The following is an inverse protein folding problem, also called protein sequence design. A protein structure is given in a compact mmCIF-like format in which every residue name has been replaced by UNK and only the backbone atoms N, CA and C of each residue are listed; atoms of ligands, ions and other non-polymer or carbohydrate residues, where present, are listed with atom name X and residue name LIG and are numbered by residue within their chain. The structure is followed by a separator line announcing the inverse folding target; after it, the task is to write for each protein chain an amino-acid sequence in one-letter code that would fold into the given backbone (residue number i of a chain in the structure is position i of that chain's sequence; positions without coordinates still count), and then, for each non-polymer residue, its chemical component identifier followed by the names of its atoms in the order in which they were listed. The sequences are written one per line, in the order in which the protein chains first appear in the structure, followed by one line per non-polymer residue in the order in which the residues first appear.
data_IF_337510978641
#
_entry.id   IF_337510978641
#
_cell.length_a   1.000
_cell.length_b   1.000
_cell.length_c   1.000
_cell.angle_alpha   90.00
_cell.angle_beta   90.00
_cell.angle_gamma   90.00
#
_symmetry.space_group_name_H-M   'P 1'
#
loop_
_entity.id
_entity.type
_entity.pdbx_description
1 polymer ?
#
# COMPACT_ATOMS: atom_id res chain seq x y z
N UNK A 1 -14.42 -11.90 1.57
CA UNK A 1 -14.22 -11.76 0.22
C UNK A 1 -13.30 -10.52 0.11
N UNK A 2 -12.87 -9.43 0.71
CA UNK A 2 -11.50 -8.61 0.34
C UNK A 2 -10.54 -9.24 1.01
N UNK A 3 -10.48 -9.68 2.17
CA UNK A 3 -9.16 -10.42 2.64
C UNK A 3 -8.82 -12.02 2.07
N UNK A 4 -9.99 -12.74 1.74
CA UNK A 4 -9.45 -13.71 0.78
C UNK A 4 -9.22 -13.74 -0.23
N UNK A 5 -9.14 -12.46 -1.11
CA UNK A 5 -8.42 -12.55 -2.50
C UNK A 5 -7.22 -11.53 -2.26
N UNK A 6 -7.24 -11.33 -1.08
CA UNK A 6 -5.55 -10.75 -0.74
C UNK A 6 -4.88 -12.19 -0.20
N UNK A 7 -5.50 -13.55 0.28
CA UNK A 7 -4.75 -14.37 0.55
C UNK A 7 -4.94 -14.88 -0.45
N UNK A 8 -5.45 -15.04 -1.89
CA UNK A 8 -5.27 -15.50 -2.77
C UNK A 8 -3.88 -15.09 -3.83
N UNK A 9 -4.18 -13.53 -3.43
CA UNK A 9 -2.59 -13.35 -4.14
C UNK A 9 -1.63 -13.22 -3.89
N UNK A 10 -1.63 -13.55 -2.46
CA UNK A 10 -0.81 -13.58 -1.62
C UNK A 10 0.09 -15.24 -1.95
N UNK A 11 -0.95 -16.10 -2.65
CA UNK A 11 -0.60 -17.26 -2.56
C UNK A 11 -0.10 -17.24 -3.63
N UNK A 12 -0.79 -16.77 -5.04
CA UNK A 12 0.02 -16.69 -6.33
C UNK A 12 1.20 -16.46 -6.35
N UNK A 13 1.53 -15.12 -6.01
CA UNK A 13 2.52 -14.52 -5.27
C UNK A 13 4.16 -15.79 -4.69
N UNK A 14 3.52 -16.69 -3.82
CA UNK A 14 4.18 -17.54 -3.68
C UNK A 14 4.50 -18.68 -4.71
N UNK A 15 3.64 -18.72 -5.11
CA UNK A 15 3.77 -20.53 -6.52
C UNK A 15 3.98 -19.39 -7.81
N UNK A 16 4.36 -17.99 -7.88
CA UNK A 16 5.84 -17.75 -8.84
C UNK A 16 4.43 -17.04 -9.88
N UNK A 17 3.49 -16.37 -9.64
CA UNK A 17 2.30 -16.03 -10.25
C UNK A 17 2.56 -14.91 -10.23
N UNK A 18 3.59 -14.06 -9.81
CA UNK A 18 3.15 -12.42 -9.60
C UNK A 18 2.56 -11.28 -10.08
N UNK A 19 2.73 -11.33 -11.37
CA UNK A 19 2.09 -10.72 -12.44
C UNK A 19 0.23 -10.89 -12.19
N UNK A 20 -0.20 -12.06 -11.83
CA UNK A 20 -1.34 -12.71 -12.18
C UNK A 20 -1.83 -12.22 -10.69
N UNK A 21 -0.53 -12.31 -9.47
CA UNK A 21 -1.21 -11.94 -8.32
C UNK A 21 -1.45 -10.14 -8.13
N UNK A 22 -0.36 -9.73 -8.92
CA UNK A 22 -0.78 -8.15 -8.92
C UNK A 22 -2.30 -7.90 -9.86
N UNK A 23 -2.58 -8.12 -11.04
CA UNK A 23 -3.61 -8.09 -11.29
C UNK A 23 -4.88 -8.41 -10.92
N UNK A 24 -4.80 -9.43 -10.27
CA UNK A 24 -6.08 -10.14 -9.17
C UNK A 24 -6.29 -9.18 -8.06
N UNK A 25 -4.95 -8.63 -7.43
CA UNK A 25 -5.05 -8.04 -5.72
C UNK A 25 -5.94 -6.20 -6.80
N UNK A 26 -5.30 -5.60 -8.27
CA UNK A 26 -5.36 -4.69 -8.68
C UNK A 26 -7.32 -4.26 -9.35
N UNK A 27 -7.97 -5.81 -9.98
CA UNK A 27 -9.09 -5.83 -10.10
C UNK A 27 -9.83 -5.86 -9.10
N UNK A 28 -9.41 -6.16 -8.17
CA UNK A 28 -10.44 -5.98 -7.41
C UNK A 28 -10.59 -5.27 -5.91
N UNK A 29 -9.19 -5.14 -5.66
CA UNK A 29 -9.48 -3.73 -4.46
C UNK A 29 -9.23 -2.02 -4.84
N UNK A 30 -8.78 -2.22 -6.28
CA UNK A 30 -8.89 -0.89 -6.81
C UNK A 30 -9.77 -1.06 -8.69
N UNK A 31 -10.97 -2.03 -8.63
CA UNK A 31 -11.43 -1.99 -9.42
C UNK A 31 -12.27 -0.80 -10.30
N UNK A 32 -12.70 -0.31 -9.78
CA UNK A 32 -13.21 1.42 -9.76
C UNK A 32 -12.35 2.02 -10.72
N UNK A 33 -11.31 2.17 -10.36
CA UNK A 33 -10.11 2.99 -11.28
C UNK A 33 -9.32 1.89 -12.29
N UNK A 34 -8.97 0.94 -11.72
CA UNK A 34 -8.39 -0.18 -12.64
C UNK A 34 -8.77 -0.98 -13.68
N UNK A 35 -10.14 -0.87 -13.83
CA UNK A 35 -11.04 -0.87 -15.08
C UNK A 35 -10.77 0.05 -16.79
N UNK A 36 -10.88 1.42 -16.23
CA UNK A 36 -10.22 2.33 -17.04
C UNK A 36 -8.78 2.21 -17.58
N UNK A 37 -7.99 1.58 -16.83
CA UNK A 37 -6.42 1.99 -17.19
C UNK A 37 -6.71 0.18 -18.07
N UNK A 38 -7.25 -0.74 -17.79
CA UNK A 38 -6.82 -1.76 -18.72
C UNK A 38 -6.75 -1.68 -20.21
N UNK A 39 -8.33 -0.94 -20.56
CA UNK A 39 -7.59 -0.88 -22.27
C UNK A 39 -6.84 -0.72 -22.58
N UNK A 40 -5.63 0.04 -22.02
CA UNK A 40 -4.15 0.28 -22.28
C UNK A 40 -3.55 0.51 -21.22
N UNK A 41 -3.36 -0.56 -20.95
CA UNK A 41 -2.33 -1.15 -19.65
C UNK A 41 -1.09 -1.92 -20.33
N UNK A 42 -0.10 -1.03 -20.61
CA UNK A 42 1.05 -1.56 -20.78
C UNK A 42 1.87 -2.87 -19.65
N UNK A 43 1.29 -3.58 -20.48
CA UNK A 43 1.43 -5.15 -19.50
C UNK A 43 3.48 -5.44 -19.04
N UNK A 44 3.88 -4.89 -20.70
CA UNK A 44 5.02 -5.48 -21.16
C UNK A 44 6.34 -5.12 -20.17
N UNK A 45 5.87 -3.30 -20.42
CA UNK A 45 6.34 -2.25 -19.88
C UNK A 45 6.36 -2.33 -17.85
N UNK A 46 5.08 -2.65 -17.82
CA UNK A 46 4.78 -2.89 -15.82
C UNK A 46 6.08 -3.92 -15.53
N UNK A 47 5.62 -5.20 -16.39
CA UNK A 47 6.69 -6.22 -16.02
C UNK A 47 8.51 -6.23 -15.74
N UNK A 48 8.54 -5.08 -16.97
CA UNK A 48 10.44 -4.93 -16.73
C UNK A 48 9.99 -4.01 -15.73
N UNK A 49 9.35 -2.86 -15.47
CA UNK A 49 9.25 -2.21 -14.65
C UNK A 49 9.75 -3.15 -12.92
N UNK A 50 8.68 -3.93 -12.74
CA UNK A 50 8.61 -4.90 -11.49
C UNK A 50 10.16 -5.58 -11.20
N UNK A 51 10.27 -5.98 -12.61
CA UNK A 51 11.64 -6.52 -12.68
C UNK A 51 12.79 -6.04 -12.21
N UNK A 52 13.01 -4.67 -12.58
CA UNK A 52 14.10 -3.74 -12.58
C UNK A 52 13.83 -3.50 -10.79
N UNK A 53 12.73 -2.93 -10.29
CA UNK A 53 12.62 -2.57 -9.06
C UNK A 53 13.03 -3.65 -8.16
N UNK A 54 12.33 -5.03 -8.20
CA UNK A 54 13.17 -6.17 -7.51
C UNK A 54 14.15 -6.36 -7.23
N UNK A 55 15.21 -6.13 -8.45
CA UNK A 55 16.53 -6.18 -8.24
C UNK A 55 17.51 -4.94 -7.75
N UNK A 56 16.63 -4.03 -7.74
CA UNK A 56 17.23 -3.00 -7.39
C UNK A 56 16.32 -2.18 -5.86
N UNK A 57 15.45 -1.48 -5.54
CA UNK A 57 15.02 -0.80 -4.54
C UNK A 57 14.25 -1.73 -3.65
N UNK A 58 13.69 -2.49 -4.42
CA UNK A 58 12.59 -3.41 -3.77
C UNK A 58 13.46 -4.68 -2.99
N UNK A 59 14.73 -4.92 -3.54
CA UNK A 59 15.73 -5.98 -2.78
C UNK A 59 16.43 -5.10 -1.65
N UNK A 60 16.24 -3.51 -1.74
CA UNK A 60 17.06 -2.76 -0.16
C UNK A 60 16.28 -2.91 0.75
N UNK A 61 14.51 -3.56 0.70
CA UNK A 61 13.75 -3.96 1.77
C UNK A 61 13.56 -5.03 2.18
N UNK A 62 14.73 -6.03 1.72
CA UNK A 62 15.02 -7.63 2.16
C UNK A 62 14.84 -7.47 3.66
N UNK A 63 14.82 -8.30 4.77
CA UNK A 63 14.71 -8.61 5.98
C UNK A 63 14.18 -7.26 6.75
N UNK A 64 13.90 -6.16 6.24
CA UNK A 64 13.61 -4.88 6.88
C UNK A 64 11.83 -4.93 6.92
N UNK A 65 11.55 -4.10 8.06
CA UNK A 65 9.94 -4.40 8.31
C UNK A 65 9.88 -3.27 8.90
N UNK A 66 8.31 -2.35 8.80
CA UNK A 66 7.90 -1.32 8.81
C UNK A 66 8.06 -0.65 9.87
N UNK A 67 8.58 -1.22 11.47
CA UNK A 67 8.65 -1.01 12.52
C UNK A 67 10.19 -0.60 12.73
N UNK A 68 11.41 -1.00 11.64
CA UNK A 68 12.68 -1.02 12.23
C UNK A 68 13.24 -0.30 10.92
N UNK A 69 12.38 -0.07 9.80
CA UNK A 69 12.82 1.30 8.99
C UNK A 69 13.29 2.80 9.52
N UNK A 70 13.71 3.29 9.45
CA UNK A 70 14.35 4.65 9.62
C UNK A 70 13.61 5.63 8.76
N UNK A 71 12.41 5.75 8.46
CA UNK A 71 11.84 6.70 7.89
C UNK A 71 12.43 8.09 7.60
N UNK A 72 12.98 8.87 8.74
CA UNK A 72 13.78 9.77 8.64
C UNK A 72 15.06 9.75 8.02
N UNK A 73 16.00 8.74 7.77
CA UNK A 73 16.80 8.29 6.46
C UNK A 73 16.60 8.67 5.01
N UNK A 74 17.43 9.12 4.45
CA UNK A 74 17.26 9.97 3.13
C UNK A 74 17.16 8.93 1.90
N UNK A 75 18.15 7.79 2.39
CA UNK A 75 18.10 6.88 1.46
C UNK A 75 17.22 5.86 1.74
N UNK A 76 16.62 5.38 2.76
CA UNK A 76 15.49 4.98 2.97
C UNK A 76 13.97 5.17 2.30
N UNK A 77 13.78 6.64 2.17
CA UNK A 77 12.98 7.14 1.92
C UNK A 77 12.93 7.88 0.37
N UNK A 78 13.93 7.79 -0.45
CA UNK A 78 14.49 7.96 -1.74
C UNK A 78 14.12 6.95 -2.09
N UNK A 79 14.38 5.71 -1.85
CA UNK A 79 13.85 4.07 -2.31
C UNK A 79 12.49 3.76 -2.57
N UNK A 80 11.83 4.28 -1.40
CA UNK A 80 10.08 4.62 -1.13
C UNK A 80 9.28 5.08 -2.23
N UNK A 81 10.26 6.66 -2.82
CA UNK A 81 9.66 7.52 -3.73
C UNK A 81 9.89 6.84 -5.11
N UNK A 82 10.82 6.47 -5.33
CA UNK A 82 11.18 5.67 -6.39
C UNK A 82 10.14 4.37 -6.74
N UNK A 83 10.13 3.62 -6.46
CA UNK A 83 9.11 2.41 -6.57
C UNK A 83 7.87 3.50 -6.51
N UNK A 84 7.36 4.12 -5.51
CA UNK A 84 5.87 4.91 -5.48
C UNK A 84 5.67 5.84 -7.13
N UNK A 85 7.13 6.51 -7.52
CA UNK A 85 6.88 7.49 -9.03
C UNK A 85 6.90 6.29 -10.17
N UNK A 86 7.83 4.93 -9.60
CA UNK A 86 7.27 4.05 -11.44
C UNK A 86 6.44 3.53 -11.12
N UNK A 87 5.60 2.98 -9.96
CA UNK A 87 4.72 2.35 -10.34
C UNK A 87 3.29 3.77 -10.46
N UNK A 88 3.13 4.53 -10.11
CA UNK A 88 2.15 5.69 -10.64
C UNK A 88 2.15 5.50 -11.99
N UNK A 89 3.48 5.52 -12.72
CA UNK A 89 3.34 5.32 -13.61
C UNK A 89 1.78 4.38 -14.92
N UNK A 90 1.67 3.47 -14.11
CA UNK A 90 0.62 2.19 -14.81
C UNK A 90 -0.41 2.47 -13.81
N UNK A 91 -0.40 2.52 -12.65
CA UNK A 91 -1.22 2.15 -11.35
C UNK A 91 -1.85 3.50 -10.86
N UNK A 92 -1.32 4.34 -10.90
CA UNK A 92 -1.54 5.57 -10.27
C UNK A 92 -1.33 5.40 -8.84
N UNK A 93 -1.98 6.56 -7.92
CA UNK A 93 -1.25 6.58 -6.47
C UNK A 93 -1.65 5.77 -5.63
N UNK A 94 -2.95 5.77 -5.41
CA UNK A 94 -3.74 4.64 -5.18
C UNK A 94 -3.63 3.16 -5.55
N UNK A 95 -3.08 2.54 -6.35
CA UNK A 95 -3.10 1.84 -6.79
C UNK A 95 -1.08 0.94 -6.84
N UNK A 96 -0.75 2.04 -6.99
CA UNK A 96 0.49 2.23 -6.65
C UNK A 96 1.12 1.35 -5.18
N UNK A 97 0.21 2.47 -3.79
CA UNK A 97 0.47 1.54 -2.82
C UNK A 97 0.17 0.28 -2.58
N UNK A 98 -0.94 -0.41 -3.36
CA UNK A 98 -1.68 -2.15 -3.14
C UNK A 98 -0.28 -2.74 -3.32
N UNK A 99 0.39 -2.39 -5.23
CA UNK A 99 1.44 -3.02 -5.56
C UNK A 99 2.43 -2.85 -4.69
N UNK A 100 2.95 -2.10 -4.04
CA UNK A 100 3.86 -2.41 -3.03
C UNK A 100 3.49 -3.02 -1.86
N UNK A 101 2.34 -2.55 -1.22
CA UNK A 101 2.15 -3.86 -0.22
C UNK A 101 2.17 -5.17 -0.78
N UNK A 102 1.52 -5.58 -2.14
CA UNK A 102 1.41 -6.93 -2.22
C UNK A 102 2.77 -7.38 -2.19
N UNK A 103 4.37 -6.78 -3.15
CA UNK A 103 5.27 -7.63 -2.81
C UNK A 103 6.12 -7.26 -1.83
N UNK A 104 5.64 -6.07 -0.93
CA UNK A 104 5.94 -6.33 0.24
C UNK A 104 5.66 -5.71 1.45
N UNK A 105 4.61 -6.82 2.30
CA UNK A 105 3.89 -6.30 2.84
C UNK A 105 4.62 -6.62 4.36
N UNK A 106 5.50 -6.36 4.67
CA UNK A 106 5.92 -6.75 6.00
C UNK A 106 6.55 -5.18 5.98
N UNK A 107 6.28 -3.90 5.05
CA UNK A 107 7.11 -2.68 4.70
C UNK A 107 6.13 -1.51 4.19
N UNK A 108 5.59 -2.25 3.04
CA UNK A 108 4.77 -0.87 2.76
C UNK A 108 3.51 -1.20 3.22
N UNK A 109 2.86 0.28 3.90
CA UNK A 109 1.15 0.68 4.45
C UNK A 109 0.28 0.89 2.97
N UNK A 110 -0.79 0.24 2.43
CA UNK A 110 -1.28 0.32 1.47
C UNK A 110 -2.22 1.90 1.99
N UNK A 111 -2.72 2.38 1.13
CA UNK A 111 -3.66 3.47 1.04
C UNK A 111 -5.13 3.25 0.26
N UNK A 112 -6.54 3.98 0.70
CA UNK A 112 -7.62 4.57 -0.05
C UNK A 112 -8.08 6.15 -0.17
N UNK A 113 -8.22 6.48 -0.90
CA UNK A 113 -8.78 7.86 -1.53
C UNK A 113 -9.65 8.29 0.21
N UNK A 114 -10.21 7.66 0.91
CA UNK A 114 -10.65 7.65 2.10
C UNK A 114 -9.66 8.22 3.02
N UNK A 115 -9.65 6.79 3.27
CA UNK A 115 -8.05 7.01 4.18
C UNK A 115 -7.07 8.48 3.90
N UNK A 116 -6.31 8.74 3.20
CA UNK A 116 -5.43 9.75 2.64
C UNK A 116 -6.60 11.42 3.08
N UNK A 117 -7.79 11.13 2.55
CA UNK A 117 -8.35 12.45 2.74
C UNK A 117 -8.61 12.54 4.06
N UNK A 118 -8.79 11.55 5.15
CA UNK A 118 -8.72 11.45 6.47
C UNK A 118 -7.30 12.03 7.28
N UNK A 119 -6.20 11.51 6.86
CA UNK A 119 -4.89 11.83 7.38
C UNK A 119 -4.44 13.13 6.46
N UNK A 120 -4.86 13.59 5.57
CA UNK A 120 -4.20 14.66 5.00
C UNK A 120 -4.09 16.48 6.41
N UNK A 121 -5.32 16.04 7.45
CA UNK A 121 -5.37 17.09 8.12
C UNK A 121 -4.01 16.68 9.47
N UNK A 122 -3.82 15.72 9.57
CA UNK A 122 -2.34 15.64 10.53
C UNK A 122 -1.03 16.67 10.00
N UNK A 123 -1.08 17.51 10.62
CA UNK A 123 0.10 18.47 10.65
C UNK A 123 1.16 18.15 10.83
N UNK A 124 1.59 16.84 11.39
CA UNK A 124 2.71 16.22 12.74
C UNK A 124 4.09 15.77 11.71
N UNK A 125 3.71 15.66 10.36
CA UNK A 125 4.36 14.66 9.71
C UNK A 125 4.59 15.60 8.11
N UNK A 126 4.20 16.52 8.22
CA UNK A 126 4.02 17.40 6.94
C UNK A 126 2.97 17.00 6.24
N UNK A 127 2.76 17.42 4.74
CA UNK A 127 1.65 17.26 3.53
C UNK A 127 1.61 15.95 3.01
N UNK A 128 0.33 15.26 3.69
CA UNK A 128 -0.24 13.79 3.30
C UNK A 128 -1.23 14.52 1.87
N UNK A 129 -0.36 13.54 0.59
CA UNK A 129 -1.58 13.91 -0.51
C UNK A 129 -0.98 12.99 -1.73
N UNK A 130 -1.31 12.66 -2.76
CA UNK A 130 -1.18 11.86 -3.67
C UNK A 130 0.51 12.01 -4.31
N UNK A 131 1.71 13.05 -4.26
CA UNK A 131 2.69 12.67 -3.78
C UNK A 131 4.11 11.51 -3.96
N UNK A 132 4.82 11.60 -3.65
CA UNK A 132 5.50 10.51 -3.46
C UNK A 132 5.90 11.33 -1.88
N UNK A 133 6.29 12.66 -1.72
CA UNK A 133 6.69 12.74 -0.61
C UNK A 133 5.32 12.60 0.48
N UNK A 134 4.17 12.81 -0.14
CA UNK A 134 3.00 12.84 0.79
C UNK A 134 2.63 11.46 1.36
N UNK A 135 3.13 10.32 0.81
CA UNK A 135 2.92 9.07 0.45
C UNK A 135 4.12 8.77 1.45
N UNK A 136 5.13 9.20 1.81
CA UNK A 136 6.40 9.17 2.90
C UNK A 136 5.89 9.54 4.07
N UNK A 137 5.18 10.71 3.78
CA UNK A 137 4.95 11.57 4.90
C UNK A 137 3.75 10.43 5.91
N UNK A 138 2.75 9.97 4.80
CA UNK A 138 2.04 9.04 5.29
C UNK A 138 2.74 7.58 6.00
N UNK A 139 3.12 6.90 6.03
CA UNK A 139 4.09 6.18 6.41
C UNK A 139 4.57 6.61 8.00
N UNK A 140 5.82 7.96 7.69
CA UNK A 140 5.99 8.44 8.98
C UNK A 140 4.72 8.62 9.68
N UNK A 141 3.89 9.45 9.42
CA UNK A 141 2.68 9.16 10.48
C UNK A 141 2.42 7.71 10.83
N UNK A 142 1.74 6.91 9.96
CA UNK A 142 1.43 5.55 10.67
C UNK A 142 2.84 5.04 11.59
N UNK A 143 4.01 5.19 11.25
CA UNK A 143 4.59 4.52 12.18
C UNK A 143 4.72 4.98 13.75
N UNK A 144 4.34 6.34 13.37
CA UNK A 144 3.96 7.00 14.85
C UNK A 144 2.60 6.80 15.52
N UNK A 145 1.63 6.80 14.95
CA UNK A 145 0.69 6.47 15.61
C UNK A 145 0.55 4.64 16.58
N UNK A 146 1.90 4.25 15.39
CA UNK A 146 2.10 2.53 15.72
C UNK A 146 2.52 2.56 17.21
N UNK A 147 4.06 3.49 17.08
CA UNK A 147 4.64 3.99 18.35
C UNK A 147 4.17 3.85 19.62
N UNK A 148 2.79 4.89 19.43
CA UNK A 148 2.47 5.73 20.10
C UNK A 148 0.67 4.93 20.79
N UNK A 149 0.67 3.37 20.27
CA UNK A 149 -0.35 2.22 20.94
C UNK A 149 -1.62 2.79 19.92
N UNK A 150 -1.66 3.57 19.10
CA UNK A 150 -3.67 3.79 18.73
C UNK A 150 -3.85 2.76 17.88
N UNK A 151 -3.44 1.63 17.57
CA UNK A 151 -3.76 0.84 16.78
C UNK A 151 -3.48 -0.56 17.24
N UNK A 152 -4.76 -1.02 17.07
CA UNK A 152 -5.74 -2.04 17.88
C UNK A 152 -4.60 -3.45 17.17
N UNK A 153 -3.33 -4.22 18.28
CA UNK A 153 -2.78 -5.07 17.65
C UNK A 153 -3.82 -6.17 17.36
N UNK A 154 -3.64 -6.84 16.53
CA UNK A 154 -4.22 -7.98 15.83
C UNK A 154 -3.74 -8.97 16.72
N UNK A 155 -4.82 -10.36 17.09
CA UNK A 155 -4.68 -11.05 18.23
C UNK A 155 -4.64 -12.67 16.42
N UNK A 156 -4.63 -12.23 15.69
CA UNK A 156 -4.26 -13.03 14.22
C UNK A 156 -2.60 -13.48 14.52
N UNK A 157 -2.36 -14.73 14.95
CA UNK A 157 -1.31 -15.22 14.56
C UNK A 157 -0.30 -15.04 13.04
N UNK A 158 0.82 -14.52 12.78
CA UNK A 158 1.49 -14.18 11.78
C UNK A 158 1.20 -13.19 10.96
N UNK A 159 0.49 -12.15 11.27
CA UNK A 159 -0.39 -11.22 10.84
C UNK A 159 0.76 -9.84 10.61
N UNK A 160 0.90 -9.01 9.42
CA UNK A 160 2.07 -8.50 9.04
C UNK A 160 1.27 -6.91 10.07
N UNK A 161 2.16 -6.12 10.33
CA UNK A 161 1.71 -4.73 11.38
C UNK A 161 0.64 -3.61 10.13
N UNK A 162 1.68 -3.73 9.15
CA UNK A 162 1.05 -3.02 8.03
C UNK A 162 -0.29 -3.55 7.73
N UNK A 163 -0.84 -4.77 7.59
CA UNK A 163 -2.28 -5.41 7.45
C UNK A 163 -3.25 -4.77 8.76
N UNK A 164 -2.59 -4.87 9.58
CA UNK A 164 -3.13 -4.61 10.64
C UNK A 164 -3.97 -3.22 10.45
N UNK A 165 -2.46 -2.54 10.65
CA UNK A 165 -2.69 -0.86 10.23
C UNK A 165 -3.96 -0.47 8.81
N UNK A 166 -3.87 -1.30 8.05
CA UNK A 166 -4.59 -1.38 6.78
C UNK A 166 -5.99 -1.62 7.31
N UNK A 167 -6.19 -2.74 7.90
CA UNK A 167 -7.74 -3.38 8.44
C UNK A 167 -8.04 -2.39 9.44
N UNK A 168 -7.26 -1.68 10.26
CA UNK A 168 -7.85 -0.72 11.08
C UNK A 168 -8.62 0.18 10.37
N UNK A 169 -7.46 0.99 9.30
CA UNK A 169 -8.19 1.74 8.21
C UNK A 169 -9.35 1.62 7.23
N UNK A 170 -9.59 0.98 6.95
CA UNK A 170 -10.56 0.58 6.04
C UNK A 170 -11.64 0.10 6.88
N UNK A 171 -11.79 -0.68 8.00
CA UNK A 171 -12.50 -0.49 9.08
C UNK A 171 -13.83 0.52 9.59
N UNK A 172 -12.10 1.54 10.01
CA UNK A 172 -12.78 3.00 10.72
C UNK A 172 -13.25 4.23 9.45
N UNK A 173 -12.52 3.72 8.47
CA UNK A 173 -12.40 5.43 6.81
C UNK A 173 -13.44 4.54 6.14
N UNK A 174 -13.20 3.30 6.05
CA UNK A 174 -14.09 3.47 4.50
C UNK A 174 -15.16 2.28 5.03
N UNK A 175 -15.79 1.56 5.76
CA UNK A 175 -16.57 0.95 6.30
C UNK A 175 -17.78 1.61 6.89
N UNK A 176 -17.05 2.54 7.75
CA UNK A 176 -17.96 3.18 9.09
C UNK A 176 -18.68 4.61 8.18
N UNK A 177 -17.80 5.00 6.97
CA UNK A 177 -18.32 6.15 6.73
C UNK A 177 -19.37 5.94 5.52
N UNK A 178 -19.37 4.23 4.81
CA UNK A 178 -20.63 3.69 3.65
C UNK A 178 -22.01 3.45 4.85
N UNK A 179 -22.00 3.47 6.25
CA UNK A 179 -22.81 2.83 6.36
C UNK A 179 -23.36 4.08 7.45
N UNK A 180 -22.87 5.80 7.27
CA UNK A 180 -23.61 6.81 7.36
C UNK A 180 -24.19 6.93 6.15
N UNK A 181 -23.87 7.29 5.19
CA UNK A 181 -24.25 7.80 3.94
C UNK A 181 -25.26 6.53 3.08
N UNK A 182 -25.66 5.42 4.07
CA UNK A 182 -27.21 4.65 3.98
C UNK A 182 -28.31 4.82 4.51
N UNK A 183 -28.37 5.93 5.60
CA UNK A 183 -29.11 5.92 6.79
C UNK A 183 -29.97 7.87 6.37
N UNK A 184 -29.34 8.20 5.11
CA UNK A 184 -29.70 9.47 4.62
C UNK A 184 -30.39 9.48 3.19
#
# INVERSE_FOLDING_TARGET
LRYEIHDWALNLLKNGYKYEAIILFLSTWDFAYFRYILTNFDIENFKKTIEKLEKEQLAFFNGKTFENIDLEDNVVTENIKEIYIALCHFVKHVGATKVMYLLKPEVFIMWDTKIINHYRTYKTVGKIDKSPEGYVNFMKLMQKLYKNGEFPLSNKENESITRAIDRYNFEKYTVSSNKKNKKD
#
